data_IF_792582508455
#
_entry.id   IF_792582508455
#
_cell.length_a   1.000
_cell.length_b   1.000
_cell.length_c   1.000
_cell.angle_alpha   90.00
_cell.angle_beta   90.00
_cell.angle_gamma   90.00
#
_symmetry.space_group_name_H-M   'P 1'
#
loop_
_entity.id
_entity.type
_entity.pdbx_description
1 polymer ?
#
# COMPACT_ATOMS: atom_id res chain seq x y z
N UNK A 1 -3.16 -11.35 5.37
CA UNK A 1 -4.14 -10.69 4.46
C UNK A 1 -4.63 -9.32 4.92
N UNK A 2 -4.72 -8.63 3.76
CA UNK A 2 -4.85 -7.24 3.59
C UNK A 2 -6.03 -7.61 2.78
N UNK A 3 -6.92 -7.25 4.47
CA UNK A 3 -8.34 -7.22 4.21
C UNK A 3 -8.52 -5.52 3.06
N UNK A 4 -8.86 -4.93 1.67
CA UNK A 4 -9.26 -4.54 1.48
C UNK A 4 -10.99 -4.76 1.28
N UNK A 5 -12.02 -3.81 2.01
CA UNK A 5 -13.39 -4.32 2.25
C UNK A 5 -13.74 -3.35 0.58
N UNK A 6 -14.45 -4.37 0.20
CA UNK A 6 -15.48 -4.27 -1.22
C UNK A 6 -16.59 -4.47 -0.58
N UNK A 7 -17.13 -3.15 -0.21
CA UNK A 7 -18.65 -3.18 0.31
C UNK A 7 -19.61 -3.66 -1.69
N UNK A 8 -19.78 -4.97 -1.09
CA UNK A 8 -20.77 -5.46 -2.37
C UNK A 8 -21.84 -5.57 -1.75
N UNK A 9 -23.25 -4.89 -1.59
CA UNK A 9 -24.43 -4.78 -1.05
C UNK A 9 -25.21 -6.06 -1.67
N UNK A 10 -24.93 -7.10 -0.83
CA UNK A 10 -25.56 -8.29 -0.31
C UNK A 10 -26.77 -8.60 0.60
N UNK A 11 -28.44 -7.92 -0.02
CA UNK A 11 -28.97 -8.61 0.71
C UNK A 11 -29.66 -9.92 1.29
N UNK A 12 -29.81 -8.95 2.75
CA UNK A 12 -30.15 -10.05 4.17
C UNK A 12 -31.46 -11.49 3.52
N UNK A 13 -31.32 -11.96 4.06
CA UNK A 13 -32.42 -13.22 4.29
C UNK A 13 -32.06 -14.03 5.42
N UNK A 14 -33.39 -13.54 6.34
CA UNK A 14 -33.41 -14.19 8.00
C UNK A 14 -33.54 -15.77 7.38
N UNK A 15 -32.88 -16.38 8.88
CA UNK A 15 -33.56 -17.86 8.94
C UNK A 15 -33.34 -18.13 10.05
N UNK A 16 -34.06 -17.98 10.90
CA UNK A 16 -33.52 -18.45 12.47
C UNK A 16 -33.44 -20.26 12.44
N UNK A 17 -32.88 -20.91 13.34
CA UNK A 17 -33.00 -22.33 13.90
C UNK A 17 -32.17 -21.88 15.19
N UNK A 18 -32.99 -22.56 16.45
CA UNK A 18 -32.58 -22.89 17.38
C UNK A 18 -31.74 -24.14 17.77
N UNK A 19 -31.34 -25.01 18.23
CA UNK A 19 -30.87 -26.07 19.62
C UNK A 19 -29.58 -26.47 20.40
N UNK A 20 -29.75 -25.85 21.77
CA UNK A 20 -29.82 -27.07 22.53
C UNK A 20 -28.51 -27.74 22.60
N UNK A 21 -27.36 -27.71 23.82
CA UNK A 21 -27.22 -28.88 24.27
C UNK A 21 -26.42 -29.51 25.17
N UNK A 22 -25.41 -28.94 26.19
CA UNK A 22 -24.71 -30.05 27.15
C UNK A 22 -23.44 -30.70 26.84
N UNK A 23 -22.82 -30.59 27.61
CA UNK A 23 -22.26 -30.48 28.70
C UNK A 23 -20.67 -31.72 29.41
N UNK A 24 -20.02 -30.98 29.65
CA UNK A 24 -19.34 -32.09 30.63
C UNK A 24 -18.01 -32.53 30.17
N UNK A 25 -16.76 -31.95 31.20
CA UNK A 25 -15.93 -32.96 32.05
C UNK A 25 -15.08 -33.05 31.48
N UNK A 26 -13.58 -32.65 32.01
CA UNK A 26 -12.90 -32.75 32.97
C UNK A 26 -11.61 -33.96 33.20
N UNK A 27 -10.73 -33.44 33.43
CA UNK A 27 -9.51 -34.40 33.52
C UNK A 27 -8.44 -34.52 33.26
N UNK A 28 -6.55 -34.07 33.37
CA UNK A 28 -6.33 -33.72 34.55
C UNK A 28 -4.73 -33.77 34.21
N UNK A 29 -4.44 -33.11 34.93
CA UNK A 29 -2.36 -33.35 35.34
C UNK A 29 -1.89 -34.64 35.61
N UNK A 30 -0.61 -35.07 35.55
CA UNK A 30 0.50 -34.55 36.14
C UNK A 30 1.88 -33.92 35.54
N UNK A 31 2.51 -33.42 36.26
CA UNK A 31 4.06 -33.39 36.49
C UNK A 31 4.20 -34.53 37.23
N UNK A 32 5.62 -35.32 37.78
CA UNK A 32 7.30 -34.50 37.96
C UNK A 32 7.95 -35.26 37.53
N UNK A 33 8.85 -34.72 37.80
CA UNK A 33 10.39 -34.77 38.67
C UNK A 33 11.77 -35.50 37.43
N UNK A 34 12.38 -34.38 37.58
CA UNK A 34 14.23 -34.38 38.57
C UNK A 34 14.47 -35.49 38.13
N UNK A 35 16.04 -35.11 38.09
CA UNK A 35 17.21 -35.67 38.51
C UNK A 35 18.47 -36.26 37.72
N UNK A 36 19.48 -35.86 37.10
CA UNK A 36 20.59 -35.67 37.98
C UNK A 36 21.97 -35.26 37.42
N UNK A 37 22.45 -34.34 37.17
CA UNK A 37 24.19 -34.20 37.11
C UNK A 37 25.04 -34.48 36.10
N UNK A 38 25.69 -34.05 35.14
CA UNK A 38 27.17 -34.11 35.72
C UNK A 38 27.46 -33.32 34.09
N UNK A 39 29.19 -32.54 34.88
CA UNK A 39 30.28 -31.39 34.68
C UNK A 39 30.99 -32.45 33.53
N UNK A 40 31.01 -31.92 32.15
CA UNK A 40 32.26 -31.68 31.94
C UNK A 40 32.43 -30.17 31.00
N UNK A 41 33.86 -29.86 31.21
CA UNK A 41 34.05 -28.91 30.50
C UNK A 41 35.02 -28.67 29.42
N UNK A 42 34.84 -28.00 28.16
CA UNK A 42 35.91 -27.89 27.38
C UNK A 42 35.40 -26.49 26.56
N UNK A 43 36.53 -25.72 26.70
CA UNK A 43 36.89 -23.96 26.05
C UNK A 43 37.61 -24.56 25.03
N UNK A 44 37.05 -23.46 23.74
CA UNK A 44 37.44 -23.39 22.77
C UNK A 44 36.88 -23.18 21.29
N UNK A 45 36.43 -22.40 20.06
CA UNK A 45 35.88 -22.49 19.27
C UNK A 45 35.05 -22.56 18.81
N UNK A 46 34.72 -21.26 18.53
CA UNK A 46 33.05 -20.65 17.79
C UNK A 46 32.53 -19.62 17.73
N UNK A 47 33.66 -18.68 17.36
CA UNK A 47 33.40 -17.10 17.08
C UNK A 47 32.64 -16.99 15.57
N UNK A 48 33.31 -17.93 14.97
CA UNK A 48 33.07 -17.32 13.18
C UNK A 48 31.75 -17.78 13.07
N UNK A 49 30.84 -19.10 13.69
CA UNK A 49 29.90 -19.59 13.07
C UNK A 49 28.33 -18.64 13.63
N UNK A 50 28.99 -17.75 14.08
CA UNK A 50 27.54 -17.08 14.95
C UNK A 50 27.45 -15.80 14.23
N UNK A 51 28.24 -15.38 13.74
CA UNK A 51 28.25 -13.65 12.68
C UNK A 51 27.54 -14.60 11.04
N UNK A 52 28.22 -15.44 10.69
CA UNK A 52 27.70 -16.03 9.90
C UNK A 52 25.68 -16.51 9.64
N UNK A 53 25.43 -16.86 10.77
CA UNK A 53 23.78 -17.43 10.61
C UNK A 53 23.09 -16.03 11.11
N UNK A 54 23.80 -14.78 11.64
CA UNK A 54 22.75 -13.55 11.90
C UNK A 54 22.81 -12.38 10.48
N UNK A 55 23.60 -13.11 9.88
CA UNK A 55 23.67 -12.02 8.52
C UNK A 55 22.66 -12.91 7.33
N UNK A 56 22.59 -14.25 7.33
CA UNK A 56 22.21 -14.84 6.40
C UNK A 56 20.56 -14.63 7.11
N UNK A 57 20.27 -14.55 8.22
CA UNK A 57 18.82 -14.56 8.77
C UNK A 57 17.95 -12.84 8.32
N UNK A 58 19.53 -12.01 8.41
CA UNK A 58 18.99 -10.14 7.97
C UNK A 58 18.68 -10.30 6.81
N UNK A 59 19.68 -10.71 5.84
CA UNK A 59 19.17 -11.24 4.50
C UNK A 59 17.98 -11.68 4.01
N UNK A 60 17.37 -12.70 4.96
CA UNK A 60 16.21 -13.41 4.51
C UNK A 60 14.67 -12.37 5.01
N UNK A 61 15.23 -12.03 6.11
CA UNK A 61 14.08 -11.11 6.78
C UNK A 61 13.78 -9.77 6.09
N UNK A 62 14.98 -9.53 5.56
CA UNK A 62 14.84 -7.94 5.05
C UNK A 62 14.43 -8.49 3.02
N UNK A 63 14.24 -9.24 2.66
CA UNK A 63 13.68 -9.91 1.29
C UNK A 63 12.51 -10.02 1.51
N UNK A 64 11.94 -11.22 2.32
CA UNK A 64 10.47 -11.55 3.16
C UNK A 64 9.73 -10.08 2.71
N UNK A 65 10.26 -9.02 3.38
CA UNK A 65 9.98 -7.43 4.61
C UNK A 65 9.65 -6.93 2.91
N UNK A 66 10.55 -6.85 2.01
CA UNK A 66 10.41 -5.85 0.45
C UNK A 66 9.17 -6.90 -0.32
N UNK A 67 9.10 -7.85 -0.53
CA UNK A 67 8.59 -8.83 -1.26
C UNK A 67 6.74 -8.52 -0.36
N UNK A 68 6.46 -8.60 0.34
CA UNK A 68 5.85 -8.01 1.21
C UNK A 68 4.58 -6.57 1.05
N UNK A 69 5.81 -5.68 0.98
CA UNK A 69 6.01 -4.45 0.07
C UNK A 69 5.36 -3.67 -0.72
N UNK A 70 6.06 -4.91 -2.04
CA UNK A 70 5.82 -5.21 -3.10
C UNK A 70 4.61 -5.05 -3.56
N UNK A 71 4.05 -6.33 -3.11
CA UNK A 71 2.80 -7.06 -3.25
C UNK A 71 1.84 -5.81 -2.66
N UNK A 72 1.90 -5.82 -1.37
CA UNK A 72 1.26 -4.32 -1.11
C UNK A 72 0.74 -3.28 -1.75
N UNK A 73 2.03 -2.88 -2.59
CA UNK A 73 1.87 -1.52 -3.60
C UNK A 73 1.18 -2.04 -4.94
N UNK A 74 1.69 -3.17 -5.24
CA UNK A 74 0.35 -3.83 -6.38
C UNK A 74 -0.73 -3.89 -6.26
N UNK A 75 -1.50 -4.74 -5.20
CA UNK A 75 -2.62 -4.67 -4.37
C UNK A 75 -3.43 -3.12 -4.38
N UNK A 76 -2.52 -2.44 -3.61
CA UNK A 76 -3.17 -0.65 -3.10
C UNK A 76 -3.37 -0.10 -4.42
N UNK A 77 -2.59 -0.37 -5.46
CA UNK A 77 -2.37 0.40 -6.96
C UNK A 77 -3.75 -0.05 -7.78
N UNK A 78 -4.07 -1.42 -7.78
CA UNK A 78 -4.92 -1.77 -8.80
C UNK A 78 -6.56 -1.52 -7.96
N UNK A 79 -6.73 -1.99 -6.48
CA UNK A 79 -7.78 -1.07 -5.65
C UNK A 79 -8.15 0.35 -5.66
N UNK A 80 -7.55 1.22 -5.55
CA UNK A 80 -7.29 2.83 -5.82
C UNK A 80 -7.72 2.94 -7.10
N UNK A 81 -7.20 2.74 -7.96
CA UNK A 81 -7.94 2.44 -9.75
C UNK A 81 -8.97 2.37 -9.79
N UNK A 82 -9.44 1.28 -9.84
CA UNK A 82 -10.73 0.73 -9.54
C UNK A 82 -11.32 1.38 -8.94
N UNK A 83 -11.24 2.00 -8.40
CA UNK A 83 -12.12 2.84 -7.09
C UNK A 83 -12.45 3.94 -7.88
N UNK A 84 -10.72 4.53 -8.21
CA UNK A 84 -11.03 5.75 -9.17
C UNK A 84 -11.89 5.95 -10.09
N UNK A 85 -12.08 4.93 -11.14
CA UNK A 85 -12.50 4.83 -12.18
C UNK A 85 -13.71 4.41 -11.91
N UNK A 86 -14.61 3.44 -11.12
CA UNK A 86 -15.83 3.36 -10.76
C UNK A 86 -16.35 4.77 -10.92
N UNK A 87 -16.06 5.96 -9.73
CA UNK A 87 -16.30 6.89 -9.16
C UNK A 87 -16.75 6.05 -7.54
N UNK A 88 -15.99 5.32 -6.96
CA UNK A 88 -16.30 4.30 -5.93
C UNK A 88 -15.58 4.97 -5.20
N UNK A 89 -14.70 6.07 -5.06
CA UNK A 89 -13.63 6.66 -4.32
C UNK A 89 -14.72 7.54 -3.14
N UNK A 90 -14.20 7.51 -1.96
CA UNK A 90 -14.67 8.37 -1.16
C UNK A 90 -13.82 8.53 0.06
N UNK A 91 -14.38 9.45 0.75
CA UNK A 91 -13.50 10.20 1.48
C UNK A 91 -13.02 9.02 3.00
N UNK A 92 -13.49 8.38 3.01
CA UNK A 92 -12.98 7.36 4.39
C UNK A 92 -11.85 6.54 4.15
N UNK A 93 -10.99 6.88 2.56
CA UNK A 93 -10.17 5.86 2.34
C UNK A 93 -9.13 7.29 2.90
N UNK A 94 -9.13 7.72 3.14
CA UNK A 94 -8.26 9.12 3.37
C UNK A 94 -8.21 9.33 5.39
N UNK A 95 -6.95 9.79 5.62
CA UNK A 95 -6.57 10.49 6.70
C UNK A 95 -7.47 11.89 6.77
N UNK A 96 -8.14 12.32 8.11
CA UNK A 96 -8.99 13.62 8.37
C UNK A 96 -7.91 14.36 7.70
N UNK A 97 -6.50 14.82 8.04
CA UNK A 97 -5.03 15.33 7.91
C UNK A 97 -4.62 14.97 5.94
N UNK A 98 -5.16 14.51 5.68
CA UNK A 98 -4.72 13.99 3.87
C UNK A 98 -4.37 15.05 3.64
N UNK A 99 -3.46 15.15 2.52
CA UNK A 99 -2.78 15.89 1.68
C UNK A 99 -2.61 16.01 0.14
N UNK A 100 -3.33 16.20 -0.60
CA UNK A 100 -3.36 16.13 -2.36
C UNK A 100 -2.55 17.03 -2.57
N UNK A 101 -1.64 16.57 -3.77
CA UNK A 101 -1.11 17.50 -4.96
C UNK A 101 -1.36 17.51 -5.86
N UNK A 102 -2.00 18.14 -6.94
CA UNK A 102 -2.24 17.78 -7.92
C UNK A 102 -1.58 18.79 -9.16
N UNK A 103 -0.69 18.17 -10.14
CA UNK A 103 0.02 19.13 -11.22
C UNK A 103 -0.82 18.24 -13.16
N UNK A 104 -0.66 19.26 -13.62
CA UNK A 104 -1.58 18.68 -14.84
C UNK A 104 -0.16 19.66 -15.88
N UNK A 105 0.03 18.69 -16.51
CA UNK A 105 1.18 19.67 -18.01
C UNK A 105 0.59 19.03 -19.31
N UNK A 106 0.43 20.23 -20.11
CA UNK A 106 -0.30 20.24 -21.42
C UNK A 106 0.56 21.35 -22.09
N UNK A 107 1.06 21.03 -23.32
CA UNK A 107 1.67 21.85 -24.29
C UNK A 107 2.44 22.27 -23.49
N UNK A 108 3.20 22.19 -22.71
CA UNK A 108 4.77 22.77 -21.61
C UNK A 108 4.33 23.78 -20.97
N UNK A 109 2.91 23.90 -20.56
CA UNK A 109 2.40 24.70 -19.45
C UNK A 109 2.03 23.36 -18.48
N UNK A 110 2.30 23.90 -16.83
CA UNK A 110 2.41 23.39 -15.78
C UNK A 110 1.23 24.37 -14.92
N UNK A 111 -0.16 23.70 -14.75
CA UNK A 111 -0.95 23.79 -13.52
C UNK A 111 -1.17 22.94 -12.48
N UNK A 112 -0.93 23.71 -11.18
CA UNK A 112 -0.90 22.72 -10.12
C UNK A 112 -1.73 23.35 -9.27
N UNK A 113 -2.54 22.40 -8.17
CA UNK A 113 -3.43 22.55 -6.98
C UNK A 113 -2.99 21.89 -6.09
N UNK A 114 -3.46 22.35 -5.06
CA UNK A 114 -3.15 21.87 -3.76
C UNK A 114 -4.47 21.79 -2.60
N UNK A 115 -4.47 20.44 -1.91
CA UNK A 115 -5.71 20.53 -0.98
C UNK A 115 -4.91 19.83 0.04
N UNK A 116 -5.64 19.95 1.34
CA UNK A 116 -5.20 20.11 2.60
C UNK A 116 -6.22 19.93 4.08
N UNK A 117 -5.98 19.06 4.33
CA UNK A 117 -6.85 18.58 5.37
C UNK A 117 -8.17 18.41 5.39
N UNK A 118 -8.62 18.09 4.05
CA UNK A 118 -10.18 17.95 4.05
C UNK A 118 -10.47 16.57 2.83
N UNK A 119 -10.35 15.72 3.45
CA UNK A 119 -10.77 13.79 2.70
C UNK A 119 -11.64 14.28 1.69
N UNK A 120 -13.01 14.81 1.91
CA UNK A 120 -13.91 15.21 1.14
C UNK A 120 -13.67 16.29 0.02
N UNK A 121 -13.08 17.34 -0.47
CA UNK A 121 -11.97 18.25 -1.19
C UNK A 121 -10.97 17.23 -1.62
N UNK A 122 -10.45 16.68 -1.08
CA UNK A 122 -9.25 15.37 -2.16
C UNK A 122 -9.85 14.59 -2.95
N UNK A 123 -11.50 13.80 -2.33
CA UNK A 123 -11.86 12.99 -3.40
C UNK A 123 -12.30 14.09 -3.93
N UNK A 124 -13.28 14.93 -3.97
CA UNK A 124 -14.23 15.70 -4.80
C UNK A 124 -13.17 15.72 -6.05
N UNK A 125 -12.02 16.79 -5.57
CA UNK A 125 -10.44 17.08 -7.03
C UNK A 125 -10.00 16.01 -7.53
N UNK A 126 -9.88 14.72 -7.31
CA UNK A 126 -9.68 13.62 -7.81
C UNK A 126 -10.81 13.18 -9.03
N UNK A 127 -12.30 12.90 -8.51
CA UNK A 127 -13.15 13.02 -9.58
C UNK A 127 -13.64 13.75 -10.34
N UNK A 128 -13.64 14.68 -9.82
CA UNK A 128 -13.71 15.90 -10.66
C UNK A 128 -13.00 16.04 -12.20
N UNK A 129 -11.48 15.90 -11.64
CA UNK A 129 -10.40 16.11 -12.63
C UNK A 129 -10.51 14.76 -13.62
N UNK A 130 -10.66 13.44 -12.92
CA UNK A 130 -11.06 12.35 -13.68
C UNK A 130 -12.38 12.77 -14.64
N UNK A 131 -13.42 13.34 -14.33
CA UNK A 131 -14.77 13.50 -14.98
C UNK A 131 -14.32 15.13 -15.75
N UNK A 132 -13.81 15.99 -16.07
CA UNK A 132 -13.51 16.90 -16.17
C UNK A 132 -13.05 16.42 -17.87
N UNK A 133 -12.06 15.75 -17.81
CA UNK A 133 -11.24 15.51 -19.07
C UNK A 133 -11.63 13.97 -19.87
N UNK A 134 -12.86 13.36 -19.15
CA UNK A 134 -13.17 11.73 -18.99
C UNK A 134 -11.74 11.15 -19.59
N UNK A 135 -11.58 10.79 -18.34
CA UNK A 135 -10.36 10.02 -17.91
C UNK A 135 -10.60 8.83 -17.38
N UNK A 136 -9.49 7.53 -18.18
CA UNK A 136 -9.89 6.30 -17.14
C UNK A 136 -8.05 6.26 -17.03
N UNK A 137 -7.87 5.74 -15.78
CA UNK A 137 -6.35 5.96 -15.12
C UNK A 137 -6.45 4.48 -15.73
N UNK A 138 -5.16 4.10 -16.42
CA UNK A 138 -4.80 2.28 -16.50
C UNK A 138 -3.35 2.18 -16.13
N UNK A 139 -3.06 1.86 -14.61
CA UNK A 139 -1.95 1.58 -14.19
C UNK A 139 -1.32 0.26 -14.37
N UNK A 140 0.74 0.82 -14.64
CA UNK A 140 1.06 -0.52 -15.12
C UNK A 140 1.49 -1.07 -13.86
N UNK A 141 0.49 -2.20 -13.36
CA UNK A 141 1.21 -2.89 -12.38
C UNK A 141 2.36 -3.75 -12.67
N UNK A 142 3.01 -3.46 -13.82
CA UNK A 142 4.48 -4.27 -13.57
C UNK A 142 5.65 -3.49 -12.63
N UNK A 143 6.94 -4.30 -11.97
CA UNK A 143 7.65 -4.17 -11.34
C UNK A 143 7.96 -2.48 -12.02
N UNK A 144 8.25 -2.73 -13.02
CA UNK A 144 8.84 -1.13 -13.77
C UNK A 144 7.76 -0.23 -13.61
N UNK A 145 6.47 -0.13 -13.28
CA UNK A 145 5.53 0.91 -13.37
C UNK A 145 4.98 0.94 -11.83
N UNK A 146 5.08 0.25 -10.64
CA UNK A 146 4.84 0.22 -9.13
C UNK A 146 5.85 -0.42 -8.48
N UNK A 147 6.46 0.71 -8.08
CA UNK A 147 7.11 0.42 -6.75
C UNK A 147 6.70 0.66 -4.89
N UNK A 148 6.94 0.00 -3.88
CA UNK A 148 6.43 0.51 -2.23
C UNK A 148 7.68 0.43 -2.44
N UNK A 149 8.22 0.82 -0.62
CA UNK A 149 9.06 1.31 0.06
C UNK A 149 8.45 1.30 1.41
N UNK A 150 8.77 1.09 2.77
CA UNK A 150 8.15 1.48 3.79
C UNK A 150 9.59 2.08 4.97
N UNK A 151 9.42 3.54 5.72
CA UNK A 151 9.97 3.55 5.82
C UNK A 151 10.16 3.07 7.77
N UNK A 152 11.36 3.63 8.34
CA UNK A 152 10.97 3.23 9.81
C UNK A 152 10.50 3.09 10.94
N UNK A 153 9.34 4.35 10.34
CA UNK A 153 8.09 4.46 11.21
C UNK A 153 7.14 3.86 10.66
N UNK A 154 6.73 3.26 10.08
CA UNK A 154 5.90 2.13 9.29
C UNK A 154 4.96 3.05 8.07
N UNK A 155 5.41 4.23 7.74
CA UNK A 155 4.91 4.92 6.72
C UNK A 155 4.63 4.11 4.99
N UNK A 156 4.45 3.42 4.69
CA UNK A 156 4.29 3.04 3.45
C UNK A 156 3.99 4.35 1.87
N UNK A 157 5.13 4.17 1.75
CA UNK A 157 5.62 5.23 0.00
C UNK A 157 5.22 3.95 -1.25
N UNK A 158 3.92 4.29 -1.90
CA UNK A 158 3.41 3.80 -3.21
C UNK A 158 3.98 4.92 -4.24
N UNK A 159 4.32 4.24 -5.56
CA UNK A 159 4.42 5.07 -6.35
C UNK A 159 4.50 4.26 -7.72
N UNK A 160 3.37 4.89 -8.39
CA UNK A 160 2.65 4.35 -9.40
C UNK A 160 2.65 4.78 -10.71
N UNK A 161 2.77 4.61 -12.18
CA UNK A 161 2.89 5.29 -12.92
C UNK A 161 1.89 4.47 -14.04
N UNK A 162 1.49 5.02 -15.07
CA UNK A 162 0.47 4.22 -16.42
C UNK A 162 -0.20 5.20 -16.99
N UNK A 163 -0.53 5.14 -18.28
CA UNK A 163 -1.42 6.01 -19.21
C UNK A 163 -3.04 6.37 -18.79
N UNK A 164 -3.56 7.64 -19.26
CA UNK A 164 -4.37 8.09 -19.70
C UNK A 164 -5.27 7.85 -20.87
N UNK A 165 -6.64 7.45 -20.16
CA UNK A 165 -7.19 6.97 -21.81
C UNK A 165 -8.48 8.01 -21.93
N UNK A 166 -9.33 8.53 -22.89
CA UNK A 166 -10.53 9.29 -23.42
C UNK A 166 -10.86 8.43 -23.94
N UNK A 167 -12.31 7.77 -23.88
CA UNK A 167 -12.89 7.52 -24.88
C UNK A 167 -11.79 6.02 -26.39
N UNK A 168 -11.41 5.20 -25.17
CA UNK A 168 -10.52 4.44 -25.95
C UNK A 168 -9.08 5.07 -26.31
N UNK A 169 -8.78 5.57 -26.13
CA UNK A 169 -7.75 7.07 -26.93
C UNK A 169 -6.56 6.79 -26.14
N UNK A 170 -5.27 6.62 -26.09
CA UNK A 170 -4.71 6.94 -25.24
C UNK A 170 -4.17 8.51 -25.22
N UNK A 171 -3.99 9.23 -24.33
CA UNK A 171 -3.98 11.02 -24.43
C UNK A 171 -3.18 11.79 -23.35
N UNK A 172 -2.43 10.43 -22.61
CA UNK A 172 -1.32 10.85 -22.10
C UNK A 172 -0.79 9.81 -20.79
N UNK A 173 -0.04 10.15 -20.30
CA UNK A 173 0.31 9.59 -18.78
C UNK A 173 0.18 10.46 -17.51
N UNK A 174 0.26 9.15 -16.59
CA UNK A 174 0.39 9.90 -15.05
C UNK A 174 1.58 8.95 -13.89
N UNK A 175 1.64 10.22 -13.37
CA UNK A 175 2.70 9.88 -12.09
C UNK A 175 1.64 9.67 -10.70
N UNK A 176 1.41 8.88 -9.46
CA UNK A 176 1.08 9.13 -8.37
C UNK A 176 1.98 8.72 -7.47
N UNK A 177 2.27 9.59 -6.44
CA UNK A 177 2.81 8.68 -5.40
C UNK A 177 2.29 8.98 -4.07
N UNK A 178 1.95 7.79 -3.48
CA UNK A 178 0.91 7.70 -2.21
C UNK A 178 2.04 7.23 -1.19
N UNK A 179 1.68 7.88 0.45
CA UNK A 179 1.87 7.86 1.63
C UNK A 179 0.71 6.95 2.52
N UNK A 180 0.94 6.24 2.69
CA UNK A 180 -0.26 4.99 3.20
C UNK A 180 0.47 4.82 4.54
N UNK A 181 -0.43 4.76 5.63
CA UNK A 181 -0.44 4.83 7.55
C UNK A 181 -1.18 3.97 7.88
N UNK A 182 -1.03 2.58 8.48
CA UNK A 182 -2.26 2.14 9.36
C UNK A 182 -2.93 3.10 10.04
N UNK A 183 -4.38 2.73 9.85
CA UNK A 183 -5.60 3.70 11.23
C UNK A 183 -5.80 2.40 12.31
N UNK A 184 -5.27 3.28 13.33
CA UNK A 184 -5.69 1.93 14.59
C UNK A 184 -7.27 2.23 15.01
N UNK A 185 -7.50 3.49 14.80
CA UNK A 185 -9.23 3.35 14.64
C UNK A 185 -10.18 2.78 13.96
N UNK A 186 -9.01 2.23 12.63
CA UNK A 186 -9.84 1.28 11.39
C UNK A 186 -9.71 -0.05 11.35
N UNK A 187 -9.21 -1.00 12.55
CA UNK A 187 -9.25 -2.04 12.43
C UNK A 187 -7.35 -2.41 11.86
N UNK A 188 -6.30 -1.29 12.11
CA UNK A 188 -5.02 -1.18 11.43
C UNK A 188 -5.09 -1.20 9.92
N UNK A 189 -6.58 -0.76 9.19
CA UNK A 189 -6.26 -0.91 7.72
C UNK A 189 -5.58 0.20 7.21
N UNK A 190 -5.06 0.04 6.09
CA UNK A 190 -4.04 1.17 5.62
C UNK A 190 -5.49 2.64 4.73
N UNK A 191 -4.92 3.65 5.33
CA UNK A 191 -5.32 4.86 4.67
C UNK A 191 -4.43 5.87 3.63
N UNK A 192 -5.09 6.60 2.86
CA UNK A 192 -4.00 8.04 2.37
C UNK A 192 -3.60 8.80 3.18
N UNK A 193 -2.51 9.29 3.47
CA UNK A 193 -1.96 10.08 4.52
C UNK A 193 -1.75 11.52 3.38
N UNK A 194 -0.64 11.29 2.33
CA UNK A 194 -0.53 12.02 1.06
C UNK A 194 -0.55 11.34 -0.29
N UNK A 195 -1.11 12.50 -1.25
CA UNK A 195 -0.71 11.55 -2.55
C UNK A 195 -0.30 12.63 -3.22
N UNK A 196 0.70 12.82 -4.30
CA UNK A 196 1.03 13.63 -5.28
C UNK A 196 0.67 12.90 -6.88
N UNK A 197 -0.22 13.43 -7.67
CA UNK A 197 -0.70 13.22 -8.93
C UNK A 197 -0.40 14.30 -9.62
N UNK A 198 0.86 13.55 -11.26
CA UNK A 198 0.62 14.24 -11.96
C UNK A 198 0.37 13.57 -13.05
N UNK A 199 -0.14 14.87 -14.36
CA UNK A 199 -0.52 14.04 -15.10
C UNK A 199 -0.07 14.79 -16.47
N UNK A 200 0.49 14.55 -17.25
CA UNK A 200 1.20 14.73 -18.48
C UNK A 200 0.21 14.50 -19.75
N UNK A 201 -0.37 15.02 -20.50
CA UNK A 201 -0.83 15.20 -21.79
C UNK A 201 0.08 14.66 -23.04
N UNK A 202 0.32 13.68 -23.80
CA UNK A 202 1.48 12.80 -24.33
C UNK A 202 -0.09 12.42 -25.64
N UNK A 203 0.02 12.43 -26.78
CA UNK A 203 -0.06 12.07 -28.02
C UNK A 203 0.09 10.86 -28.47
N UNK A 204 1.55 10.62 -27.93
CA UNK A 204 2.00 9.62 -28.50
C UNK A 204 3.15 8.54 -27.64
N UNK A 205 2.56 8.08 -26.70
CA UNK A 205 2.30 6.92 -26.08
C UNK A 205 2.64 6.09 -26.63
N UNK A 206 4.05 5.54 -26.94
CA UNK A 206 4.23 4.33 -27.60
C UNK A 206 4.62 2.94 -26.66
N UNK A 207 4.88 2.92 -25.51
CA UNK A 207 5.23 2.44 -24.40
C UNK A 207 4.82 2.08 -23.15
N UNK A 208 3.99 1.43 -22.48
CA UNK A 208 3.78 1.77 -20.88
C UNK A 208 4.71 2.74 -20.55
N UNK A 209 4.63 3.90 -19.18
CA UNK A 209 5.46 4.26 -18.86
C UNK A 209 6.29 3.71 -17.78
N UNK A 210 7.54 3.98 -17.57
CA UNK A 210 8.25 3.02 -15.91
C UNK A 210 8.50 3.99 -15.60
N UNK A 211 8.59 3.55 -14.35
CA UNK A 211 9.39 4.18 -13.32
C UNK A 211 10.97 4.54 -13.43
N UNK A 212 11.22 4.13 -13.96
CA UNK A 212 13.36 4.36 -14.26
C UNK A 212 14.01 5.81 -14.02
N UNK A 213 13.07 6.62 -13.76
CA UNK A 213 13.25 7.71 -13.36
C UNK A 213 14.00 8.02 -11.62
N UNK A 214 13.24 7.22 -11.14
CA UNK A 214 13.69 7.57 -9.36
C UNK A 214 14.46 6.42 -9.15
N UNK A 215 15.40 6.22 -9.74
CA UNK A 215 16.65 5.32 -9.69
C UNK A 215 17.74 6.36 -8.87
N UNK A 216 18.26 7.54 -8.90
CA UNK A 216 18.80 8.39 -8.44
C UNK A 216 18.53 9.21 -7.79
N UNK A 217 17.14 9.67 -6.85
CA UNK A 217 17.00 10.74 -6.05
C UNK A 217 16.67 9.80 -4.45
N UNK A 218 17.14 8.54 -4.36
CA UNK A 218 17.68 8.15 -3.14
C UNK A 218 17.92 9.02 -2.01
N UNK A 219 18.06 10.63 -2.35
CA UNK A 219 18.66 11.50 -1.03
C UNK A 219 17.78 12.75 -1.49
N UNK A 220 16.94 12.90 0.08
CA UNK A 220 16.22 13.90 0.91
C UNK A 220 15.05 14.05 0.27
N UNK A 221 14.17 13.24 0.92
CA UNK A 221 13.07 14.18 1.35
C UNK A 221 13.50 14.60 2.83
N UNK A 222 13.57 16.05 2.60
CA UNK A 222 13.52 16.56 3.88
C UNK A 222 12.10 16.85 4.32
N UNK A 223 11.35 16.40 5.07
CA UNK A 223 10.00 16.81 6.01
C UNK A 223 10.45 18.13 6.65
N UNK A 224 10.01 19.22 5.95
CA UNK A 224 10.03 20.19 6.73
C UNK A 224 8.96 20.12 7.46
N UNK A 225 9.09 20.40 8.95
CA UNK A 225 7.90 21.10 9.74
C UNK A 225 7.37 21.68 9.54
#
# INVERSE_FOLDING_TARGET
>A
MILWKNEDDGESTDNDEETTGTDLASNGIPSPNNDDLQTERNVHEGSETLRSNNEIDRVASNSTVHNNITALAEQFSQWFYELLNENHLSSEHFFPDVSLNLSTVSNGEENSNSVEKNPEDVTNCLLNTKMQYDLFFNPNLSKEGVRGQMDPHGLVMVIVCGTLHSKSVCVGVFEQMFALARDPFAENNWKIKRTDLRLRSSSNVITPPTLSIYEDTSTDIVIKE
#
